data_IF_737907343403
#
_entry.id   IF_737907343403
#
_cell.length_a   1.000
_cell.length_b   1.000
_cell.length_c   1.000
_cell.angle_alpha   90.00
_cell.angle_beta   90.00
_cell.angle_gamma   90.00
#
_symmetry.space_group_name_H-M   'P 1'
#
loop_
_entity.id
_entity.type
_entity.pdbx_description
1 polymer ?
#
# COMPACT_ATOMS: atom_id res chain seq x y z
N UNK A 1 -0.63 4.86 -18.30
CA UNK A 1 -0.25 3.94 -17.15
C UNK A 1 0.97 3.95 -16.14
N UNK A 2 0.84 3.65 -15.14
CA UNK A 2 2.15 3.85 -14.19
C UNK A 2 2.71 3.20 -13.84
N UNK A 3 4.02 3.77 -13.90
CA UNK A 3 5.05 3.00 -13.88
C UNK A 3 6.36 3.36 -12.43
N UNK A 4 6.79 2.12 -12.10
CA UNK A 4 7.34 2.12 -10.95
C UNK A 4 8.99 0.80 -11.05
N UNK A 5 10.14 1.92 -10.79
CA UNK A 5 11.48 1.06 -11.45
C UNK A 5 11.19 0.19 -12.98
N UNK A 6 10.60 1.02 -13.66
CA UNK A 6 10.41 -0.12 -15.12
C UNK A 6 9.01 -0.81 -15.14
N UNK A 7 8.34 -0.95 -13.77
CA UNK A 7 7.27 -2.09 -13.56
C UNK A 7 6.07 -1.49 -13.97
N UNK A 8 4.82 -2.09 -13.84
CA UNK A 8 3.89 -1.70 -14.10
C UNK A 8 3.18 -1.52 -12.91
N UNK A 9 2.57 -0.43 -12.53
CA UNK A 9 1.67 -0.18 -10.97
C UNK A 9 0.25 -0.60 -11.63
N UNK A 10 0.01 -1.87 -10.90
CA UNK A 10 -1.88 -2.17 -11.45
C UNK A 10 -2.59 -2.34 -10.63
N UNK A 11 -2.27 -1.88 -8.99
CA UNK A 11 -3.02 -2.48 -8.06
C UNK A 11 -2.81 -0.89 -7.19
N UNK A 12 -4.66 -0.36 -7.02
CA UNK A 12 -4.82 0.58 -6.46
C UNK A 12 -5.72 0.37 -4.85
N UNK A 13 -5.19 0.26 -4.05
CA UNK A 13 -4.95 -0.46 -2.50
C UNK A 13 -5.48 0.77 -1.43
N UNK A 14 -6.29 0.58 -0.92
CA UNK A 14 -6.28 1.26 0.54
C UNK A 14 -5.96 -0.21 1.96
N UNK A 15 -5.19 0.42 2.45
CA UNK A 15 -4.32 -0.52 4.01
C UNK A 15 -5.00 0.42 5.12
N UNK A 16 -5.31 -0.50 5.98
CA UNK A 16 -5.75 -0.08 7.90
C UNK A 16 -4.60 -0.68 8.14
N UNK A 17 -3.86 -0.29 8.64
CA UNK A 17 -2.49 -0.38 9.26
C UNK A 17 -2.50 0.55 11.20
N UNK A 18 -1.61 -0.16 12.20
CA UNK A 18 -1.58 0.06 13.63
C UNK A 18 -0.31 1.13 13.21
N UNK A 19 -0.34 2.22 13.72
CA UNK A 19 0.23 3.46 13.31
C UNK A 19 1.16 3.56 14.29
N UNK A 20 0.51 3.46 15.62
CA UNK A 20 1.00 3.64 17.30
C UNK A 20 0.52 2.51 17.99
N UNK A 21 1.30 2.31 19.52
CA UNK A 21 0.78 1.95 20.55
C UNK A 21 0.50 3.05 21.69
N UNK A 22 -0.35 3.23 21.58
CA UNK A 22 -0.76 4.82 22.98
C UNK A 22 -0.51 3.94 24.25
N UNK A 23 1.03 3.56 24.90
CA UNK A 23 1.01 3.72 26.08
C UNK A 23 0.49 4.58 26.51
N UNK A 24 -0.33 4.69 27.93
CA UNK A 24 -0.83 5.24 28.72
C UNK A 24 -0.37 4.99 30.22
N UNK A 25 0.64 4.61 30.91
CA UNK A 25 0.85 4.28 31.84
C UNK A 25 0.73 2.66 32.25
N UNK A 26 1.95 2.05 33.46
CA UNK A 26 2.05 1.18 33.82
C UNK A 26 1.14 0.27 34.60
N UNK A 27 -0.23 0.01 34.01
CA UNK A 27 -1.42 -0.79 34.22
C UNK A 27 -0.82 -2.04 33.16
N UNK A 28 -0.57 -3.27 33.91
CA UNK A 28 -0.41 -4.56 33.29
C UNK A 28 -1.44 -5.40 32.85
N UNK A 29 -2.87 -4.91 33.39
CA UNK A 29 -4.32 -5.45 32.69
C UNK A 29 -4.86 -4.54 31.36
N UNK A 30 -4.23 -3.30 31.32
CA UNK A 30 -5.00 -2.46 30.45
C UNK A 30 -4.45 -2.55 28.97
N UNK A 31 -5.74 -3.05 28.12
CA UNK A 31 -5.52 -3.39 26.43
C UNK A 31 -4.98 -2.48 26.07
N UNK A 32 -3.80 -2.81 25.08
CA UNK A 32 -3.08 -1.60 24.54
C UNK A 32 -4.26 -0.74 23.70
N UNK A 33 -4.64 0.20 23.37
CA UNK A 33 -5.04 1.12 22.46
C UNK A 33 -4.53 1.73 21.74
N UNK A 34 -4.68 1.02 20.46
CA UNK A 34 -3.92 1.14 19.09
C UNK A 34 -4.90 2.54 18.49
N UNK A 35 -3.82 3.13 17.43
CA UNK A 35 -4.65 4.01 16.83
C UNK A 35 -4.65 3.18 15.21
N UNK A 36 -5.62 2.90 14.88
CA UNK A 36 -5.84 2.16 13.33
C UNK A 36 -5.89 3.48 12.74
N UNK A 37 -4.72 3.83 11.41
CA UNK A 37 -5.24 4.04 10.46
C UNK A 37 -5.43 3.66 8.91
N UNK A 38 -5.94 4.53 8.26
CA UNK A 38 -5.79 4.44 7.04
C UNK A 38 -5.30 5.06 6.26
N UNK A 39 -4.66 4.25 5.04
CA UNK A 39 -3.74 4.89 3.69
C UNK A 39 -4.47 4.81 2.57
N UNK A 40 -4.18 5.02 1.42
CA UNK A 40 -5.03 4.40 0.16
C UNK A 40 -3.77 5.34 -0.57
N UNK A 41 -3.44 4.28 -1.99
CA UNK A 41 -2.51 4.77 -2.86
C UNK A 41 -2.01 3.66 -3.51
N UNK A 42 -1.31 3.46 -5.02
CA UNK A 42 -1.09 2.54 -5.63
C UNK A 42 0.32 1.72 -4.96
N UNK A 43 -0.07 0.77 -4.84
CA UNK A 43 0.61 -0.66 -4.42
C UNK A 43 2.13 -0.38 -5.33
N UNK A 44 3.03 -0.40 -5.21
CA UNK A 44 4.68 0.11 -5.65
C UNK A 44 5.04 -1.32 -5.58
N UNK A 45 5.32 -1.68 -3.87
CA UNK A 45 6.20 -2.86 -3.98
C UNK A 45 5.52 -3.84 -3.08
N UNK A 46 5.49 -4.90 -3.00
CA UNK A 46 5.32 -6.37 -1.52
C UNK A 46 6.19 -7.25 -1.58
N UNK A 47 6.68 -6.73 -0.39
CA UNK A 47 7.76 -8.14 0.04
C UNK A 47 7.14 -9.00 1.21
N UNK A 48 7.65 -9.75 1.49
CA UNK A 48 6.83 -10.71 2.73
C UNK A 48 7.17 -10.05 4.05
N UNK A 49 7.54 -8.89 4.21
CA UNK A 49 7.80 -7.87 5.18
C UNK A 49 7.25 -6.77 5.43
N UNK A 50 6.64 -6.39 4.32
CA UNK A 50 6.11 -5.05 3.91
C UNK A 50 6.10 -4.82 2.71
N UNK A 51 4.86 -3.67 2.63
CA UNK A 51 4.05 -3.30 1.55
C UNK A 51 5.11 -1.08 1.18
N UNK A 52 5.29 -1.20 -0.15
CA UNK A 52 5.38 0.17 -0.87
C UNK A 52 4.51 0.95 -1.13
N UNK A 53 3.22 1.83 -0.75
CA UNK A 53 2.35 2.45 -1.00
C UNK A 53 2.87 3.81 -1.24
N UNK A 54 2.77 4.54 -2.65
CA UNK A 54 2.67 5.55 -3.46
C UNK A 54 1.19 6.64 -3.47
N UNK A 55 1.50 7.13 -2.48
CA UNK A 55 0.00 8.50 -2.38
C UNK A 55 0.76 9.69 -3.33
N UNK A 56 -0.88 9.72 -3.80
CA UNK A 56 -0.46 10.85 -4.85
C UNK A 56 0.57 10.58 -5.81
N UNK A 57 0.65 9.58 -6.49
CA UNK A 57 1.51 9.01 -7.39
C UNK A 57 0.87 9.84 -9.01
N UNK A 58 2.01 11.21 -9.44
CA UNK A 58 1.38 11.96 -10.63
C UNK A 58 1.21 10.74 -11.42
N UNK A 59 0.92 11.26 -12.40
CA UNK A 59 0.69 10.85 -14.07
C UNK A 59 1.71 10.63 -15.33
N UNK A 60 2.61 11.54 -14.28
CA UNK A 60 3.97 11.76 -15.16
C UNK A 60 5.15 12.00 -14.30
N UNK A 61 6.38 11.18 -14.98
CA UNK A 61 7.61 11.78 -14.41
C UNK A 61 7.77 13.09 -14.14
N UNK A 62 7.86 13.48 -12.87
CA UNK A 62 8.81 14.96 -11.55
C UNK A 62 7.92 15.79 -11.15
N UNK A 63 6.46 15.49 -10.46
CA UNK A 63 5.63 15.39 -9.37
C UNK A 63 6.65 15.16 -8.37
N UNK A 64 6.03 15.69 -7.14
CA UNK A 64 6.80 15.41 -5.70
C UNK A 64 5.38 14.53 -5.38
N UNK A 65 5.64 13.32 -5.01
CA UNK A 65 4.68 12.26 -4.77
C UNK A 65 5.39 11.74 -3.32
N UNK A 66 4.33 11.43 -2.25
CA UNK A 66 4.90 10.51 -1.33
C UNK A 66 4.98 9.30 -0.93
N UNK A 67 5.75 8.29 -0.52
CA UNK A 67 5.73 7.15 -0.75
C UNK A 67 5.54 6.86 0.90
N UNK A 68 4.98 5.17 1.45
CA UNK A 68 4.58 5.26 2.82
C UNK A 68 4.88 3.81 2.81
N UNK A 69 6.00 3.32 3.54
CA UNK A 69 5.93 1.67 4.15
C UNK A 69 5.60 1.40 4.86
N UNK A 70 5.35 0.52 4.90
CA UNK A 70 4.38 -0.02 6.28
C UNK A 70 4.62 -1.44 5.56
N UNK A 71 4.81 -2.01 7.08
CA UNK A 71 5.46 -3.28 7.77
C UNK A 71 4.12 -4.48 8.04
N UNK A 72 4.64 -5.72 7.30
CA UNK A 72 2.89 -6.16 7.52
C UNK A 72 2.33 -6.71 8.90
N UNK A 73 3.17 -6.74 9.75
CA UNK A 73 2.75 -7.09 11.15
C UNK A 73 1.96 -6.28 11.65
N UNK A 74 1.55 -4.96 11.56
CA UNK A 74 0.71 -4.03 11.47
C UNK A 74 0.05 -3.87 10.49
N UNK A 75 0.24 -4.41 9.75
CA UNK A 75 -1.35 -4.46 8.36
C UNK A 75 -2.54 -5.19 9.07
N UNK A 76 -3.85 -4.76 9.02
CA UNK A 76 -4.77 -5.37 9.69
C UNK A 76 -5.39 -5.78 8.59
N UNK A 77 -6.04 -5.07 7.29
CA UNK A 77 -6.68 -5.29 6.02
C UNK A 77 -5.85 -4.64 5.06
N UNK A 78 -5.91 -5.01 3.59
CA UNK A 78 -5.45 -4.46 2.49
C UNK A 78 -7.13 -5.11 1.42
N UNK A 79 -7.36 -3.93 1.31
CA UNK A 79 -8.60 -3.77 0.01
C UNK A 79 -7.50 -2.79 -1.45
N UNK A 80 -8.22 -3.86 -2.47
CA UNK A 80 -7.92 -3.74 -3.38
C UNK A 80 -8.74 -2.81 -4.21
N UNK A 81 -8.60 -1.72 -4.35
CA UNK A 81 -10.20 -0.48 -4.92
C UNK A 81 -9.76 -0.53 -6.20
N UNK A 82 -8.57 -1.09 -7.06
CA UNK A 82 -8.64 -1.23 -8.55
C UNK A 82 -7.23 -1.79 -9.00
N UNK A 83 -7.95 -2.71 -9.88
CA UNK A 83 -6.96 -3.03 -10.84
C UNK A 83 -7.17 -2.71 -12.19
N UNK A 84 -5.40 -2.71 -12.59
CA UNK A 84 -5.65 -1.96 -13.79
C UNK A 84 -4.93 -3.56 -14.83
N UNK A 85 -5.54 -3.67 -15.88
CA UNK A 85 -5.20 -4.66 -16.43
C UNK A 85 -3.50 -3.78 -17.23
N UNK A 86 -2.98 -4.67 -17.44
CA UNK A 86 -1.49 -4.36 -17.84
C UNK A 86 -2.40 -4.45 -19.30
N UNK A 87 -1.83 -3.73 -20.50
CA UNK A 87 -2.01 -3.96 -22.20
C UNK A 87 -0.75 -5.06 -22.67
N UNK A 88 -1.12 -5.83 -21.80
CA UNK A 88 0.00 -6.57 -22.52
C UNK A 88 -0.47 -7.88 -23.97
N UNK A 89 -0.27 -8.30 -24.81
CA UNK A 89 -0.41 -9.35 -25.42
C UNK A 89 -1.30 -10.21 -24.99
N UNK A 90 -2.67 -10.79 -24.97
CA UNK A 90 -3.57 -11.30 -24.68
C UNK A 90 -3.51 -12.91 -24.76
N UNK A 91 -3.45 -14.15 -24.62
CA UNK A 91 -3.11 -15.13 -25.38
C UNK A 91 -3.78 -15.43 -26.52
N UNK A 92 -5.18 -14.71 -26.46
CA UNK A 92 -6.08 -14.62 -27.62
C UNK A 92 -4.87 -13.47 -29.11
N UNK A 93 -4.10 -12.90 -28.57
CA UNK A 93 -3.24 -12.24 -29.72
C UNK A 93 -2.58 -13.05 -30.58
N UNK A 94 -2.09 -14.21 -30.25
CA UNK A 94 -1.35 -15.42 -30.54
C UNK A 94 -1.65 -16.46 -31.04
N UNK A 95 -3.37 -16.72 -31.13
CA UNK A 95 -4.03 -17.57 -31.61
C UNK A 95 -5.33 -16.95 -33.03
#
# INVERSE_FOLDING_TARGET
>A
MKIWKGKFVTKYVKVTYLDHFLYSGNDPYRVPKHNTREVTGWLLEEDDDSLLIGIDLPKTDGADFKMMRLYKWGVLAIDVLKEIEVPGPKLADYF
#
